data_IF_469274062897
#
_entry.id   IF_469274062897
#
_cell.length_a   1.000
_cell.length_b   1.000
_cell.length_c   1.000
_cell.angle_alpha   90.00
_cell.angle_beta   90.00
_cell.angle_gamma   90.00
#
_symmetry.space_group_name_H-M   'P 1'
#
loop_
_entity.id
_entity.type
_entity.pdbx_description
1 polymer ?
#
# COMPACT_ATOMS: atom_id res chain seq x y z
N UNK A 1 33.03 71.96 -54.13
CA UNK A 1 32.01 71.62 -53.22
C UNK A 1 30.87 70.87 -53.61
N UNK A 2 30.72 69.57 -52.60
CA UNK A 2 29.91 68.29 -52.96
C UNK A 2 29.08 68.32 -51.65
N UNK A 3 27.79 67.83 -52.64
CA UNK A 3 26.40 68.31 -51.32
C UNK A 3 26.24 66.42 -50.91
N UNK A 4 26.45 66.30 -49.66
CA UNK A 4 25.90 65.67 -48.86
C UNK A 4 24.80 65.40 -48.66
N UNK A 5 23.84 64.14 -49.75
CA UNK A 5 22.90 63.55 -49.28
C UNK A 5 22.75 63.18 -48.02
N UNK A 6 21.70 62.63 -47.00
CA UNK A 6 21.67 61.83 -46.47
C UNK A 6 21.16 60.81 -46.35
N UNK A 7 21.80 59.74 -45.91
CA UNK A 7 21.09 58.68 -45.98
C UNK A 7 20.06 58.14 -44.73
N UNK A 8 18.68 57.83 -44.89
CA UNK A 8 17.62 56.96 -44.17
C UNK A 8 17.87 56.17 -43.71
N UNK A 9 17.86 55.82 -42.24
CA UNK A 9 17.82 54.85 -41.85
C UNK A 9 16.74 53.42 -41.73
N UNK A 10 17.19 52.27 -41.48
CA UNK A 10 16.19 51.33 -41.95
C UNK A 10 15.08 51.21 -40.96
N UNK A 11 14.47 50.36 -41.43
CA UNK A 11 13.07 50.10 -40.12
C UNK A 11 13.76 49.12 -38.98
N UNK A 12 13.13 49.04 -37.87
CA UNK A 12 13.41 48.18 -36.96
C UNK A 12 12.60 46.59 -37.31
N UNK A 13 13.42 45.60 -37.33
CA UNK A 13 13.21 44.34 -37.65
C UNK A 13 12.87 44.01 -35.87
N UNK A 14 12.09 44.19 -35.20
CA UNK A 14 11.76 44.17 -33.77
C UNK A 14 9.84 43.42 -33.74
N UNK A 15 10.01 42.19 -33.86
CA UNK A 15 8.57 41.43 -33.90
C UNK A 15 8.48 40.80 -32.73
N UNK A 16 7.58 41.20 -31.91
CA UNK A 16 6.65 41.08 -30.35
C UNK A 16 6.18 40.17 -30.53
N UNK A 17 6.16 39.00 -31.35
CA UNK A 17 5.64 37.36 -31.05
C UNK A 17 6.44 36.23 -30.96
N UNK A 18 6.95 36.05 -29.71
CA UNK A 18 7.11 34.95 -29.11
C UNK A 18 6.94 35.32 -27.89
N UNK A 19 5.26 35.02 -27.37
CA UNK A 19 5.02 34.75 -25.98
C UNK A 19 5.18 33.08 -25.70
N UNK A 20 6.29 33.24 -24.70
CA UNK A 20 6.18 32.44 -24.09
C UNK A 20 5.85 30.88 -24.43
N UNK A 21 6.57 29.92 -24.84
CA UNK A 21 6.20 28.65 -24.29
C UNK A 21 5.90 28.34 -22.50
N UNK A 22 4.30 28.26 -22.56
CA UNK A 22 3.94 28.03 -21.46
C UNK A 22 3.48 26.78 -21.23
N UNK A 23 4.34 25.78 -20.49
CA UNK A 23 4.59 24.61 -20.44
C UNK A 23 2.57 24.49 -19.98
N UNK A 24 1.65 23.69 -20.78
CA UNK A 24 0.44 23.72 -20.61
C UNK A 24 0.29 23.64 -18.95
N UNK A 25 -0.47 25.06 -18.60
CA UNK A 25 -1.08 24.44 -17.45
C UNK A 25 -1.80 23.37 -17.08
N UNK A 26 -1.79 22.21 -16.16
CA UNK A 26 -2.47 21.12 -16.51
C UNK A 26 -4.09 21.57 -15.59
N UNK A 27 -4.23 22.41 -15.27
CA UNK A 27 -5.69 23.22 -15.41
C UNK A 27 -6.55 22.86 -16.85
N UNK A 28 -6.10 22.76 -18.20
CA UNK A 28 -6.78 22.60 -19.44
C UNK A 28 -6.85 21.61 -20.12
N UNK A 29 -6.03 20.66 -19.59
CA UNK A 29 -6.95 19.35 -19.49
C UNK A 29 -8.42 18.93 -19.20
N UNK A 30 -9.24 18.91 -19.94
CA UNK A 30 -10.53 19.21 -19.87
C UNK A 30 -11.20 18.05 -19.58
N UNK A 31 -12.25 17.72 -19.14
CA UNK A 31 -12.79 16.19 -18.67
C UNK A 31 -13.26 15.53 -19.56
N UNK A 32 -13.12 15.92 -21.08
CA UNK A 32 -13.70 15.61 -22.15
C UNK A 32 -12.33 14.28 -22.84
N UNK A 33 -11.24 14.02 -22.49
CA UNK A 33 -10.81 13.10 -22.61
C UNK A 33 -10.44 11.87 -21.94
N UNK A 34 -10.78 11.93 -20.80
CA UNK A 34 -10.60 10.73 -19.79
C UNK A 34 -11.79 9.50 -20.30
N UNK A 35 -13.16 10.17 -20.76
CA UNK A 35 -13.96 9.23 -21.12
C UNK A 35 -13.55 7.88 -22.14
N UNK A 36 -12.16 8.32 -22.91
CA UNK A 36 -11.66 7.93 -24.12
C UNK A 36 -10.50 6.83 -23.18
N UNK A 37 -10.05 6.84 -22.17
CA UNK A 37 -9.07 6.05 -21.69
C UNK A 37 -9.24 4.15 -21.35
N UNK A 38 -8.88 3.64 -21.65
CA UNK A 38 -8.64 2.20 -21.49
C UNK A 38 -8.33 2.36 -19.96
N UNK A 39 -9.09 1.39 -19.38
CA UNK A 39 -8.50 0.71 -18.14
C UNK A 39 -7.27 0.68 -17.85
N UNK A 40 -5.99 0.01 -18.35
CA UNK A 40 -5.02 -0.30 -18.10
C UNK A 40 -4.46 1.15 -17.95
N UNK A 41 -4.79 2.37 -19.07
CA UNK A 41 -4.15 3.50 -19.69
C UNK A 41 -4.19 4.46 -18.04
N UNK A 42 -5.54 4.23 -17.74
CA UNK A 42 -6.36 5.04 -16.70
C UNK A 42 -5.52 4.24 -14.91
N UNK A 43 -5.27 3.15 -14.79
CA UNK A 43 -4.34 2.80 -14.42
C UNK A 43 -2.72 3.55 -14.24
N UNK A 44 -2.19 3.44 -14.99
CA UNK A 44 -1.28 3.91 -15.10
C UNK A 44 -0.75 5.22 -15.14
N UNK A 45 -2.21 6.02 -15.50
CA UNK A 45 -1.74 7.51 -15.16
C UNK A 45 -1.70 7.64 -13.54
N UNK A 46 -2.98 6.85 -13.07
CA UNK A 46 -3.05 7.35 -11.62
C UNK A 46 -2.19 7.08 -10.95
N UNK A 47 -1.12 6.16 -11.57
CA UNK A 47 0.11 5.29 -10.99
C UNK A 47 1.38 6.30 -10.99
N UNK A 48 1.55 6.76 -12.35
CA UNK A 48 2.30 7.69 -12.79
C UNK A 48 2.34 9.13 -11.59
N UNK A 49 0.89 9.91 -11.51
CA UNK A 49 0.92 10.57 -11.00
C UNK A 49 1.57 10.37 -9.10
N UNK A 50 1.03 9.55 -9.15
CA UNK A 50 1.50 9.48 -7.17
C UNK A 50 2.91 9.13 -7.21
N UNK A 51 3.77 8.14 -8.02
CA UNK A 51 5.24 8.23 -7.99
C UNK A 51 5.85 9.83 -8.05
N UNK A 52 5.01 10.79 -9.18
CA UNK A 52 6.11 11.94 -9.13
C UNK A 52 5.12 12.59 -8.57
N UNK A 53 4.53 12.00 -7.16
CA UNK A 53 4.17 13.03 -5.67
C UNK A 53 2.86 14.26 -6.21
N UNK A 54 2.19 14.01 -7.21
CA UNK A 54 1.41 14.83 -7.45
C UNK A 54 -0.15 13.94 -7.30
N UNK A 55 -0.54 14.41 -5.83
CA UNK A 55 -1.64 13.84 -4.94
C UNK A 55 -2.69 14.56 -5.44
N UNK A 56 -2.51 16.06 -5.30
CA UNK A 56 -3.71 17.09 -5.68
C UNK A 56 -3.99 16.79 -7.28
N UNK A 57 -3.51 16.01 -8.16
CA UNK A 57 -3.74 15.87 -9.96
C UNK A 57 -5.16 14.93 -9.58
N UNK A 58 -4.45 13.91 -8.26
CA UNK A 58 -5.16 12.85 -8.63
C UNK A 58 -6.79 12.64 -7.78
N UNK A 59 -6.37 13.33 -6.70
CA UNK A 59 -7.83 13.92 -5.96
C UNK A 59 -8.88 14.74 -6.98
N UNK A 60 -8.38 15.32 -7.89
CA UNK A 60 -9.28 15.88 -9.07
C UNK A 60 -9.73 15.14 -10.24
N UNK A 61 -8.91 13.84 -9.91
CA UNK A 61 -9.61 12.72 -11.41
C UNK A 61 -11.09 12.32 -11.04
N UNK A 62 -11.72 11.98 -11.82
CA UNK A 62 -13.35 11.39 -11.45
C UNK A 62 -13.08 9.94 -11.20
N UNK A 63 -12.14 9.61 -10.29
CA UNK A 63 -12.31 8.28 -9.49
C UNK A 63 -13.44 7.54 -9.10
N UNK A 64 -14.16 6.72 -9.73
CA UNK A 64 -14.96 5.25 -9.52
C UNK A 64 -14.51 4.71 -8.81
N UNK A 65 -14.09 4.65 -7.76
CA UNK A 65 -13.49 3.65 -6.94
C UNK A 65 -13.87 2.12 -6.70
N UNK A 66 -13.43 1.27 -7.14
CA UNK A 66 -14.02 -0.14 -7.13
C UNK A 66 -13.07 -1.23 -6.74
N UNK A 67 -12.90 -2.15 -6.08
CA UNK A 67 -12.27 -2.99 -5.93
C UNK A 67 -11.27 -3.13 -6.53
N UNK A 68 -11.36 -3.74 -7.79
CA UNK A 68 -10.50 -3.73 -9.08
C UNK A 68 -9.94 -2.87 -9.27
N UNK A 69 -10.01 -1.70 -9.27
CA UNK A 69 -9.41 -0.77 -9.80
C UNK A 69 -8.34 -0.31 -8.88
N UNK A 70 -8.39 -0.24 -7.46
CA UNK A 70 -7.25 -0.45 -6.22
C UNK A 70 -6.48 -1.50 -6.27
N UNK A 71 -7.21 -2.71 -6.06
CA UNK A 71 -6.63 -3.62 -6.78
C UNK A 71 -5.37 -3.57 -7.74
N UNK A 72 -5.65 -2.99 -9.10
CA UNK A 72 -4.86 -3.00 -9.97
C UNK A 72 -4.00 -1.94 -10.05
N UNK A 73 -4.30 -0.40 -9.32
CA UNK A 73 -3.21 0.17 -8.75
C UNK A 73 -2.28 0.12 -7.74
N UNK A 74 -2.72 -0.77 -6.61
CA UNK A 74 -1.90 -1.70 -5.86
C UNK A 74 -1.03 -2.45 -6.34
N UNK A 75 -1.45 -3.48 -7.20
CA UNK A 75 -0.57 -4.16 -7.90
C UNK A 75 1.05 -3.45 -8.57
N UNK A 76 0.47 -2.30 -9.51
CA UNK A 76 1.39 -1.42 -10.00
C UNK A 76 2.17 -0.83 -9.20
N UNK A 77 1.95 -0.36 -8.12
CA UNK A 77 2.03 0.55 -7.33
C UNK A 77 3.21 -0.54 -6.29
N UNK A 78 3.15 -2.16 -6.31
CA UNK A 78 3.76 -2.89 -5.17
C UNK A 78 5.57 -2.31 -4.87
N UNK A 79 6.34 -1.45 -5.40
CA UNK A 79 7.23 -1.53 -5.23
C UNK A 79 8.04 0.14 -4.54
N UNK A 80 6.56 0.68 -4.49
CA UNK A 80 6.56 2.23 -4.26
C UNK A 80 5.63 2.63 -2.74
N UNK A 81 5.76 2.37 -1.81
CA UNK A 81 5.13 2.00 -0.65
C UNK A 81 4.43 3.49 -0.40
N UNK A 82 5.17 4.52 -0.63
CA UNK A 82 4.87 5.67 -0.02
C UNK A 82 3.66 6.28 -1.22
N UNK A 83 3.48 5.61 -2.50
CA UNK A 83 2.92 6.14 -3.35
C UNK A 83 1.39 5.24 -3.15
N UNK A 84 1.87 3.63 -2.84
CA UNK A 84 0.73 2.62 -2.42
C UNK A 84 -0.42 3.12 -1.28
N UNK A 85 0.77 3.85 -0.12
CA UNK A 85 0.17 4.92 1.17
C UNK A 85 -0.87 5.59 1.01
N UNK A 86 -0.62 6.67 -0.10
CA UNK A 86 -1.30 7.65 -0.47
C UNK A 86 -2.65 7.47 -1.30
N UNK A 87 -2.16 6.85 -1.95
CA UNK A 87 -3.72 6.03 -2.69
C UNK A 87 -4.34 5.13 -2.05
N UNK A 88 -4.09 4.68 -1.41
CA UNK A 88 -4.94 3.70 0.21
C UNK A 88 -5.39 4.81 0.95
N UNK A 89 -4.65 5.73 1.37
CA UNK A 89 -5.47 6.88 2.44
C UNK A 89 -5.97 7.49 1.33
N UNK A 90 -6.31 8.08 0.23
CA UNK A 90 -7.20 8.50 -0.40
C UNK A 90 -8.39 7.45 -0.66
N UNK A 91 -8.55 6.46 -1.57
CA UNK A 91 -9.43 5.79 -1.59
C UNK A 91 -10.10 5.65 0.25
N UNK A 92 -9.36 5.59 1.32
CA UNK A 92 -10.56 4.85 2.39
C UNK A 92 -11.08 6.11 3.15
N UNK A 93 -10.91 7.35 2.49
CA UNK A 93 -11.58 8.58 2.69
C UNK A 93 -12.76 8.92 1.80
N UNK A 94 -12.99 8.48 0.77
CA UNK A 94 -14.45 8.38 -0.04
C UNK A 94 -15.67 7.77 0.58
N UNK A 95 -16.64 8.48 0.34
CA UNK A 95 -17.87 8.32 1.21
C UNK A 95 -18.23 6.88 1.14
N UNK A 96 -18.29 6.62 -0.24
CA UNK A 96 -18.98 5.51 -1.08
C UNK A 96 -18.14 4.50 -1.54
N UNK A 97 -17.00 4.33 -0.93
CA UNK A 97 -15.61 3.06 -0.88
C UNK A 97 -15.28 2.88 0.50
N UNK A 98 -15.23 1.69 0.78
CA UNK A 98 -13.90 1.10 1.69
C UNK A 98 -13.21 -0.11 1.09
N UNK A 99 -12.23 0.06 1.41
CA UNK A 99 -11.15 -0.83 0.62
C UNK A 99 -11.31 -1.85 1.21
N UNK A 100 -11.02 -3.48 1.09
CA UNK A 100 -11.84 -4.84 1.25
C UNK A 100 -10.28 -5.10 1.67
N UNK A 101 -10.78 -6.56 2.61
CA UNK A 101 -9.73 -7.57 3.13
C UNK A 101 -8.61 -7.49 2.07
N UNK A 102 -8.45 -7.83 0.46
CA UNK A 102 -7.21 -7.94 -0.02
C UNK A 102 -6.77 -6.45 -0.23
N UNK A 103 -7.32 -5.87 -0.73
CA UNK A 103 -6.69 -4.13 -0.66
C UNK A 103 -5.70 -3.70 0.81
N UNK A 104 -5.99 -4.63 2.21
CA UNK A 104 -5.23 -4.08 3.48
C UNK A 104 -4.24 -5.08 3.14
N UNK A 105 -4.31 -6.13 2.67
CA UNK A 105 -3.38 -7.28 2.58
C UNK A 105 -2.10 -6.76 1.94
N UNK A 106 -2.52 -6.28 0.41
CA UNK A 106 -1.41 -5.66 -0.48
C UNK A 106 -0.89 -4.63 0.46
N UNK A 107 -1.35 -3.51 1.03
CA UNK A 107 -1.02 -2.38 1.39
C UNK A 107 0.00 -3.06 2.53
N UNK A 108 -0.28 -3.55 3.41
CA UNK A 108 0.32 -4.33 4.28
C UNK A 108 1.89 -4.63 4.01
N UNK A 109 1.65 -5.72 2.74
CA UNK A 109 2.59 -6.67 2.51
C UNK A 109 3.53 -5.28 1.19
N UNK A 110 3.13 -4.61 0.70
CA UNK A 110 3.98 -3.22 0.32
C UNK A 110 4.85 -2.37 1.14
N UNK A 111 4.29 -1.98 2.29
CA UNK A 111 4.54 -0.84 3.31
C UNK A 111 5.91 -1.57 4.24
N UNK A 112 5.35 -3.24 4.89
CA UNK A 112 6.32 -3.86 5.05
C UNK A 112 7.70 -4.69 4.24
N UNK A 113 7.56 -4.95 2.69
CA UNK A 113 8.54 -4.76 2.05
C UNK A 113 9.57 -3.47 2.30
N UNK A 114 9.26 -2.06 1.55
CA UNK A 114 9.36 -0.95 2.26
C UNK A 114 10.21 -0.79 3.58
N UNK A 115 9.68 -1.43 4.30
CA UNK A 115 10.15 -0.94 5.73
C UNK A 115 9.66 -0.46 6.69
N UNK A 116 8.73 0.11 6.18
CA UNK A 116 7.38 1.17 6.93
C UNK A 116 7.08 0.02 7.88
N UNK A 117 7.35 -0.06 9.23
CA UNK A 117 6.75 -1.25 10.52
C UNK A 117 5.37 -0.33 10.75
N UNK A 118 5.44 0.66 11.47
CA UNK A 118 5.01 1.29 12.10
C UNK A 118 3.87 1.53 11.01
N UNK A 119 3.49 1.85 9.57
CA UNK A 119 2.47 1.93 9.28
C UNK A 119 2.05 0.49 9.07
N UNK A 120 2.50 -0.15 8.63
CA UNK A 120 2.13 -2.36 8.34
C UNK A 120 1.37 -2.00 9.84
N UNK A 121 1.81 -2.04 10.65
CA UNK A 121 1.42 -2.12 11.92
C UNK A 121 -0.07 -1.49 12.13
N UNK A 122 -0.36 -0.65 12.02
CA UNK A 122 -0.96 0.44 11.80
C UNK A 122 -2.55 -0.39 10.86
N UNK A 123 -2.12 -0.67 10.18
CA UNK A 123 -2.66 -1.11 8.70
C UNK A 123 -3.24 -2.71 9.47
N UNK A 124 -2.20 -3.20 9.78
CA UNK A 124 -3.09 -4.71 10.23
C UNK A 124 -3.97 -4.33 11.64
N UNK A 125 -3.59 -3.46 12.50
CA UNK A 125 -4.94 -3.03 13.59
C UNK A 125 -5.79 -2.83 13.37
N UNK A 126 -5.69 -2.03 12.21
CA UNK A 126 -7.19 -1.26 11.05
C UNK A 126 -8.02 -2.80 11.10
N UNK A 127 -6.78 -3.60 9.92
CA UNK A 127 -8.21 -4.75 9.51
C UNK A 127 -8.35 -5.69 10.41
N UNK A 128 -7.95 -5.70 11.61
CA UNK A 128 -8.18 -6.93 12.50
C UNK A 128 -9.03 -6.27 13.43
N UNK A 129 -9.22 -5.12 13.34
CA UNK A 129 -10.17 -4.15 14.14
C UNK A 129 -11.30 -4.06 13.54
N UNK A 130 -11.69 -4.37 12.17
CA UNK A 130 -13.23 -4.47 11.27
C UNK A 130 -13.25 -5.62 11.49
N UNK A 131 -12.48 -6.56 11.67
CA UNK A 131 -12.70 -8.54 11.87
C UNK A 131 -12.68 -8.91 13.16
N UNK A 132 -13.97 -8.45 13.83
CA UNK A 132 -14.35 -8.80 14.66
C UNK A 132 -14.93 -9.87 15.62
N UNK A 133 -15.34 -10.62 14.21
CA UNK A 133 -15.32 -12.26 14.08
C UNK A 133 -14.70 -12.99 14.71
N UNK A 134 -14.65 -14.25 15.20
CA UNK A 134 -12.92 -15.23 15.49
C UNK A 134 -13.19 -16.14 13.77
N UNK A 135 -14.15 -16.03 12.99
CA UNK A 135 -14.17 -16.37 11.80
C UNK A 135 -13.24 -15.46 10.60
N UNK A 136 -13.43 -14.33 10.79
CA UNK A 136 -12.74 -13.18 10.07
C UNK A 136 -11.21 -13.19 9.93
N UNK A 137 -10.37 -13.52 11.18
CA UNK A 137 -9.02 -13.95 11.43
C UNK A 137 -8.35 -14.99 10.44
N UNK A 138 -9.34 -16.10 9.73
CA UNK A 138 -8.70 -17.03 9.31
C UNK A 138 -8.22 -16.38 7.85
N UNK A 139 -9.57 -15.99 7.60
CA UNK A 139 -10.06 -15.13 6.46
C UNK A 139 -8.86 -14.11 6.02
N UNK A 140 -8.17 -13.35 7.10
CA UNK A 140 -6.87 -11.89 6.76
C UNK A 140 -5.89 -13.26 6.82
N UNK A 141 -5.40 -14.25 7.49
CA UNK A 141 -4.39 -15.07 6.70
C UNK A 141 -4.23 -15.67 5.25
N UNK A 142 -5.55 -16.31 4.84
CA UNK A 142 -5.11 -16.93 3.68
C UNK A 142 -5.06 -15.54 2.92
N UNK A 143 -5.70 -14.98 3.04
CA UNK A 143 -5.62 -13.78 1.87
C UNK A 143 -3.83 -13.29 1.94
N UNK A 144 -3.60 -12.94 3.13
CA UNK A 144 -2.01 -12.46 3.59
C UNK A 144 -1.01 -13.31 2.39
N UNK A 145 -1.39 -14.95 2.65
CA UNK A 145 -0.58 -16.26 2.00
C UNK A 145 -1.08 -15.60 0.51
N UNK A 146 -1.72 -15.46 -0.08
CA UNK A 146 -2.15 -15.34 -1.21
C UNK A 146 -1.32 -14.06 -1.74
N UNK A 147 -1.17 -13.21 -1.31
CA UNK A 147 -0.80 -11.71 -1.48
C UNK A 147 0.81 -12.13 -1.65
N UNK A 148 1.15 -12.72 -0.62
CA UNK A 148 2.61 -13.04 -0.30
C UNK A 148 3.44 -13.56 -1.22
N UNK A 149 2.44 -14.91 -2.11
CA UNK A 149 2.76 -15.92 -3.00
C UNK A 149 2.95 -15.17 -4.32
N UNK A 150 1.57 -13.95 -4.57
CA UNK A 150 1.49 -13.68 -5.59
C UNK A 150 3.14 -12.03 -5.87
N UNK A 151 3.15 -11.56 -4.99
CA UNK A 151 4.34 -10.63 -4.80
C UNK A 151 5.66 -11.30 -4.72
N UNK A 152 5.41 -12.40 -4.32
CA UNK A 152 6.60 -12.79 -4.17
C UNK A 152 7.66 -12.07 -3.11
N UNK A 153 7.21 -11.55 -1.96
CA UNK A 153 7.79 -10.86 -1.55
C UNK A 153 8.59 -11.47 0.72
N UNK A 154 8.82 -10.54 1.53
CA UNK A 154 9.24 -11.15 2.40
C UNK A 154 8.11 -11.40 2.70
N UNK A 155 7.97 -12.37 4.15
CA UNK A 155 7.32 -12.86 4.70
C UNK A 155 7.18 -12.11 5.97
N UNK A 156 8.04 -11.10 6.36
CA UNK A 156 7.74 -10.48 7.56
C UNK A 156 6.39 -9.84 7.84
N UNK A 157 5.31 -10.30 7.31
CA UNK A 157 4.34 -10.16 7.57
C UNK A 157 3.50 -10.85 8.55
N UNK A 158 3.99 -12.19 8.25
CA UNK A 158 3.16 -13.33 8.96
C UNK A 158 3.83 -13.10 10.58
N UNK A 159 5.02 -12.79 11.01
CA UNK A 159 5.62 -12.59 12.51
C UNK A 159 4.57 -11.34 12.65
N UNK A 160 4.63 -10.15 11.91
CA UNK A 160 3.75 -8.88 12.28
C UNK A 160 2.30 -9.01 12.77
N UNK A 161 1.48 -10.07 12.14
CA UNK A 161 0.48 -10.17 12.32
C UNK A 161 0.04 -10.99 13.24
N UNK A 162 1.16 -12.29 13.39
CA UNK A 162 1.18 -13.04 14.51
C UNK A 162 1.32 -11.81 16.09
N UNK A 163 2.19 -11.21 15.92
CA UNK A 163 2.31 -9.98 17.51
C UNK A 163 0.81 -9.49 17.47
N UNK A 164 0.26 -8.91 16.37
CA UNK A 164 -0.92 -8.71 16.39
C UNK A 164 -1.87 -9.15 17.02
N UNK A 165 -2.67 -10.19 16.91
CA UNK A 165 -3.43 -10.97 17.38
C UNK A 165 -2.80 -11.20 18.76
N UNK A 166 -1.96 -11.38 19.35
CA UNK A 166 -1.31 -12.00 20.33
C UNK A 166 -1.34 -10.44 21.19
N UNK A 167 -1.39 -9.55 20.85
CA UNK A 167 -1.33 -7.99 21.43
C UNK A 167 -2.65 -7.62 22.07
N UNK A 168 -3.97 -7.72 20.75
CA UNK A 168 -5.28 -7.63 20.96
C UNK A 168 -5.63 -9.22 21.73
N UNK A 169 -5.20 -10.10 22.59
CA UNK A 169 -5.55 -10.96 23.63
C UNK A 169 -6.57 -11.87 22.39
N UNK A 170 -5.94 -12.19 21.37
CA UNK A 170 -7.33 -13.44 20.06
C UNK A 170 -6.01 -14.73 20.13
N UNK A 171 -6.20 -15.63 20.95
CA UNK A 171 -5.22 -16.37 21.21
C UNK A 171 -5.20 -17.87 20.08
N UNK A 172 -6.82 -17.56 19.83
CA UNK A 172 -7.00 -18.52 18.64
C UNK A 172 -6.60 -18.16 17.25
N UNK A 173 -6.64 -16.92 16.97
CA UNK A 173 -6.12 -16.36 16.04
C UNK A 173 -4.08 -16.59 15.67
N UNK A 174 -3.80 -16.00 16.91
CA UNK A 174 -2.40 -16.13 16.96
C UNK A 174 -1.74 -17.70 16.71
N UNK A 175 -2.49 -18.26 17.71
CA UNK A 175 -1.50 -19.41 17.30
C UNK A 175 -2.16 -20.32 16.13
N UNK A 176 -3.44 -19.77 15.20
CA UNK A 176 -3.49 -20.45 13.95
C UNK A 176 -2.76 -19.65 13.12
N UNK A 177 -2.30 -18.62 13.51
CA UNK A 177 -1.13 -18.15 12.07
C UNK A 177 0.12 -18.75 12.57
N UNK A 178 0.36 -19.16 14.26
CA UNK A 178 1.48 -20.00 14.26
C UNK A 178 1.85 -21.00 13.92
N UNK A 179 1.00 -22.17 13.70
CA UNK A 179 0.73 -23.64 13.33
C UNK A 179 0.90 -22.95 11.41
N UNK A 180 0.34 -22.44 11.07
CA UNK A 180 0.51 -22.14 10.04
C UNK A 180 1.82 -21.47 8.94
N UNK A 181 2.42 -20.91 9.74
CA UNK A 181 3.65 -20.05 9.20
C UNK A 181 4.65 -21.29 8.62
N UNK A 182 4.66 -22.26 9.30
CA UNK A 182 5.62 -23.33 8.76
C UNK A 182 5.69 -24.11 7.22
N UNK A 183 3.86 -23.79 7.23
CA UNK A 183 3.52 -24.18 5.45
C UNK A 183 4.29 -22.92 4.63
N UNK A 184 4.29 -22.08 5.24
CA UNK A 184 5.12 -21.19 4.34
C UNK A 184 6.54 -21.03 4.24
N UNK A 185 6.91 -22.37 4.71
CA UNK A 185 8.26 -22.32 5.21
C UNK A 185 9.44 -21.23 6.04
N UNK A 186 7.92 -20.53 6.97
CA UNK A 186 8.36 -19.63 8.14
C UNK A 186 8.26 -20.72 9.47
N UNK A 187 9.21 -19.63 10.36
CA UNK A 187 9.43 -20.06 11.70
C UNK A 187 9.02 -18.65 12.05
N UNK A 188 8.34 -18.57 13.27
CA UNK A 188 8.39 -17.06 13.53
C UNK A 188 9.32 -16.65 14.49
N UNK A 189 9.85 -15.05 14.73
CA UNK A 189 10.62 -15.19 15.68
C UNK A 189 10.48 -15.29 17.44
N UNK A 190 11.65 -15.28 17.94
CA UNK A 190 11.14 -15.64 19.30
C UNK A 190 10.69 -14.77 19.62
N UNK A 191 10.81 -13.10 19.61
CA UNK A 191 9.77 -12.15 20.10
C UNK A 191 8.13 -12.64 19.89
N UNK A 192 8.09 -12.89 18.56
CA UNK A 192 6.40 -13.67 18.28
C UNK A 192 6.07 -14.69 19.23
N UNK A 193 6.59 -15.48 19.19
CA UNK A 193 6.49 -16.86 19.92
C UNK A 193 6.71 -16.40 21.55
N UNK A 194 7.04 -15.19 22.01
CA UNK A 194 7.10 -14.74 23.50
C UNK A 194 5.60 -13.78 23.57
N UNK A 195 5.60 -13.05 22.58
CA UNK A 195 4.56 -12.36 22.66
C UNK A 195 2.94 -13.75 22.48
N UNK A 196 2.66 -14.61 21.83
CA UNK A 196 1.98 -15.79 21.75
C UNK A 196 1.29 -16.39 23.31
N UNK A 197 3.05 -16.76 23.83
CA UNK A 197 3.01 -17.21 25.19
C UNK A 197 2.57 -17.03 26.34
N UNK A 198 2.81 -15.39 26.63
CA UNK A 198 1.95 -14.05 26.90
C UNK A 198 0.82 -13.79 26.66
N UNK A 199 -0.02 -14.05 25.64
CA UNK A 199 -1.33 -13.78 25.51
C UNK A 199 -1.34 -15.23 25.86
N UNK A 200 -1.33 -16.48 25.85
CA UNK A 200 -1.87 -17.34 26.28
C UNK A 200 -1.70 -17.53 27.71
N UNK A 201 -0.81 -17.51 28.56
CA UNK A 201 -0.94 -17.63 29.71
C UNK A 201 -1.90 -16.32 30.66
N UNK A 202 -2.17 -15.17 29.50
CA UNK A 202 -3.34 -14.12 29.70
C UNK A 202 -4.60 -14.32 29.89
N UNK A 203 -4.64 -15.84 28.75
CA UNK A 203 -5.86 -16.07 28.82
C UNK A 203 -6.24 -17.58 29.05
N UNK A 204 -5.29 -17.75 30.04
CA UNK A 204 -5.25 -19.04 30.97
C UNK A 204 -5.29 -20.21 29.89
N UNK A 205 -5.00 -20.73 28.87
CA UNK A 205 -4.66 -21.12 27.69
C UNK A 205 -3.64 -22.11 28.18
N UNK A 206 -3.20 -22.23 29.43
CA UNK A 206 -2.00 -23.18 29.60
C UNK A 206 -1.29 -24.58 28.74
N UNK A 207 -2.08 -25.33 28.73
CA UNK A 207 -2.36 -26.63 27.44
C UNK A 207 -1.66 -25.97 26.19
N UNK A 208 -2.31 -24.84 25.74
CA UNK A 208 -1.45 -24.48 24.32
C UNK A 208 -0.07 -23.54 24.70
N UNK A 209 0.24 -23.42 25.96
CA UNK A 209 1.35 -22.84 26.34
C UNK A 209 2.35 -23.82 26.20
N UNK A 210 2.27 -25.18 27.04
CA UNK A 210 3.14 -26.12 27.07
C UNK A 210 3.05 -26.35 25.47
N UNK A 211 2.03 -26.59 24.53
CA UNK A 211 2.34 -27.22 23.06
C UNK A 211 3.27 -26.59 22.54
N UNK A 212 2.92 -24.89 22.53
CA UNK A 212 3.96 -23.83 21.78
C UNK A 212 5.38 -24.02 22.46
N UNK A 213 5.75 -24.02 23.55
CA UNK A 213 6.51 -24.38 24.04
C UNK A 213 7.85 -25.53 23.52
N UNK A 214 6.90 -26.21 23.35
CA UNK A 214 7.52 -27.62 23.38
C UNK A 214 8.13 -27.76 21.87
N UNK A 215 7.02 -27.43 21.04
CA UNK A 215 7.34 -26.69 19.40
C UNK A 215 8.35 -25.97 19.10
N UNK A 216 8.70 -24.94 19.72
CA UNK A 216 9.75 -23.71 20.02
C UNK A 216 10.95 -24.76 20.46
N UNK A 217 11.02 -25.68 21.21
CA UNK A 217 12.60 -26.48 21.53
C UNK A 217 12.59 -27.25 20.11
N UNK A 218 11.50 -28.17 19.63
CA UNK A 218 11.58 -28.92 18.66
C UNK A 218 12.41 -28.76 17.56
N UNK A 219 11.85 -27.34 16.78
CA UNK A 219 12.35 -26.77 16.15
C UNK A 219 13.84 -25.86 16.12
N UNK A 220 14.10 -25.82 17.19
CA UNK A 220 15.65 -25.29 17.39
C UNK A 220 16.04 -23.97 16.99
N UNK A 221 15.30 -23.07 16.40
CA UNK A 221 15.37 -22.13 14.89
C UNK A 221 14.44 -21.31 15.61
N UNK A 222 13.96 -20.56 16.28
CA UNK A 222 13.16 -19.01 16.71
C UNK A 222 13.80 -18.42 16.50
N UNK A 223 14.30 -17.74 15.06
CA UNK A 223 15.68 -16.72 15.00
C UNK A 223 15.46 -15.51 14.39
#
# INVERSE_FOLDING_TARGET
>A
MRKITAVKPPPPLFNPKNSLHTSPSLSQWKLRDESKLTRPEFVDRICRLLVLRRLAAVENLPLALSDDLVDAVLRQLRLNPKASIQFFELASRQQNYRPNVKAYCKIVHIVARGRMFDETRSFLNELVGFCESKRAGFMIWDELVRVYREFSFSPTVFDMILKVYAKKGMPKNALYVFDNMGKCGRVPSLQSCNSLLNCLVKNGELHNVFCVYDQMIRVGNCS
#
